data_IF_571176897986
#
_entry.id   IF_571176897986
#
_cell.length_a   1.000
_cell.length_b   1.000
_cell.length_c   1.000
_cell.angle_alpha   90.00
_cell.angle_beta   90.00
_cell.angle_gamma   90.00
#
_symmetry.space_group_name_H-M   'P 1'
#
loop_
_entity.id
_entity.type
_entity.pdbx_description
1 polymer ?
#
# COMPACT_ATOMS: atom_id res chain seq x y z
N UNK A 1 -19.71 5.72 25.06
CA UNK A 1 -18.14 6.28 24.65
C UNK A 1 -17.71 4.97 24.22
N UNK A 2 -17.81 4.94 22.42
CA UNK A 2 -17.46 3.86 21.39
C UNK A 2 -16.34 3.29 21.37
N UNK A 3 -15.70 2.72 21.71
CA UNK A 3 -14.71 2.17 21.58
C UNK A 3 -14.50 2.33 19.61
N UNK A 4 -13.75 3.62 19.38
CA UNK A 4 -12.89 3.49 18.38
C UNK A 4 -12.14 2.65 17.41
N UNK A 5 -13.04 1.60 16.85
CA UNK A 5 -12.13 0.52 16.31
C UNK A 5 -10.70 0.96 15.50
N UNK A 6 -9.42 0.11 15.96
CA UNK A 6 -8.18 0.32 15.68
C UNK A 6 -8.52 0.77 13.77
N UNK A 7 -8.03 2.10 13.38
CA UNK A 7 -7.77 2.39 12.08
C UNK A 7 -7.13 1.45 10.89
N UNK A 8 -6.56 0.06 11.54
CA UNK A 8 -5.51 -0.47 11.20
C UNK A 8 -6.23 -1.56 10.90
N UNK A 9 -6.26 -2.26 9.68
CA UNK A 9 -6.86 -3.10 8.35
C UNK A 9 -8.26 -2.66 8.08
N UNK A 10 -8.44 -1.47 7.44
CA UNK A 10 -9.67 -1.58 6.37
C UNK A 10 -9.60 -2.49 5.45
N UNK A 11 -9.70 -2.92 5.03
CA UNK A 11 -9.35 -4.02 3.54
C UNK A 11 -9.47 -3.13 2.33
N UNK A 12 -9.66 -1.71 2.31
CA UNK A 12 -9.22 -1.01 1.08
C UNK A 12 -7.70 -0.90 1.31
N UNK A 13 -6.99 -0.71 2.25
CA UNK A 13 -5.66 -0.70 2.71
C UNK A 13 -4.86 -1.67 2.28
N UNK A 14 -5.03 -3.07 2.01
CA UNK A 14 -4.60 -4.20 2.07
C UNK A 14 -4.20 -4.19 0.15
N UNK A 15 -2.96 -4.47 0.20
CA UNK A 15 -2.05 -4.29 -1.80
C UNK A 15 -2.13 -5.69 -1.84
N UNK A 16 -1.38 -6.86 -1.48
CA UNK A 16 -1.67 -8.21 -1.93
C UNK A 16 -1.99 -9.04 -0.92
N UNK A 17 -2.57 -10.11 -0.69
CA UNK A 17 -3.13 -11.22 0.20
C UNK A 17 -4.39 -11.19 -0.11
N UNK A 18 -4.84 -11.72 1.04
CA UNK A 18 -6.61 -12.17 1.26
C UNK A 18 -7.27 -11.29 2.34
N UNK A 19 -8.37 -10.69 1.62
CA UNK A 19 -9.07 -9.42 2.92
C UNK A 19 -10.61 -10.52 3.03
N UNK A 20 -10.48 -10.37 4.38
CA UNK A 20 -10.89 -11.18 5.15
C UNK A 20 -12.85 -10.65 5.03
N UNK A 21 -13.93 -10.73 5.23
CA UNK A 21 -14.97 -10.45 5.16
C UNK A 21 -15.16 -9.27 6.49
N UNK A 22 -15.30 -8.15 6.22
CA UNK A 22 -14.93 -6.79 7.29
C UNK A 22 -16.36 -5.76 7.25
N UNK A 23 -16.71 -4.95 8.20
CA UNK A 23 -17.43 -4.23 8.53
C UNK A 23 -17.54 -3.29 7.20
N UNK A 24 -16.43 -2.87 6.81
CA UNK A 24 -16.41 -1.67 5.05
C UNK A 24 -16.60 -2.58 4.06
N UNK A 25 -16.33 -3.99 4.11
CA UNK A 25 -16.07 -4.55 2.96
C UNK A 25 -16.86 -5.62 2.70
N UNK A 26 -17.92 -5.82 1.96
CA UNK A 26 -18.86 -7.18 2.16
C UNK A 26 -18.63 -8.11 1.27
N UNK A 27 -17.42 -8.67 0.63
CA UNK A 27 -17.12 -9.26 0.14
C UNK A 27 -15.62 -9.74 0.14
N UNK A 28 -15.49 -10.97 0.30
CA UNK A 28 -13.83 -11.38 0.50
C UNK A 28 -13.15 -11.37 -0.50
N UNK A 29 -11.73 -11.16 -0.86
CA UNK A 29 -11.20 -11.36 -2.44
C UNK A 29 -9.77 -11.48 -2.12
N UNK A 30 -9.06 -11.52 -3.06
CA UNK A 30 -7.63 -11.79 -3.27
C UNK A 30 -7.09 -11.05 -4.09
N UNK A 31 -6.44 -10.13 -3.50
CA UNK A 31 -5.41 -8.76 -4.31
C UNK A 31 -4.21 -9.81 -4.61
N UNK A 32 -3.65 -9.45 -6.10
CA UNK A 32 -2.44 -9.84 -6.55
C UNK A 32 -1.73 -8.98 -6.41
N UNK A 33 -0.37 -9.18 -6.74
CA UNK A 33 0.80 -8.48 -6.80
C UNK A 33 0.96 -7.68 -7.96
N UNK A 34 1.01 -6.45 -8.02
CA UNK A 34 1.07 -4.98 -8.65
C UNK A 34 -0.72 -4.90 -9.01
N UNK A 35 -1.40 -4.89 -8.60
CA UNK A 35 -3.44 -4.45 -8.43
C UNK A 35 -2.83 -3.30 -8.09
N UNK A 36 -3.22 -2.34 -8.84
CA UNK A 36 -3.59 -1.09 -8.07
C UNK A 36 -5.10 -0.54 -7.43
N UNK A 37 -5.09 -0.27 -6.35
CA UNK A 37 -5.84 0.00 -5.13
C UNK A 37 -5.85 1.80 -5.38
N UNK A 38 -6.94 2.21 -5.40
CA UNK A 38 -7.35 3.45 -4.66
C UNK A 38 -7.90 3.37 -2.85
N UNK A 39 -7.07 4.06 -2.90
CA UNK A 39 -7.19 4.41 -1.58
C UNK A 39 -8.15 5.65 -0.80
N UNK A 40 -8.92 5.01 0.24
CA UNK A 40 -10.33 5.80 0.95
C UNK A 40 -9.33 7.10 1.80
N UNK A 41 -8.53 7.02 2.11
CA UNK A 41 -8.00 8.16 2.72
C UNK A 41 -6.48 8.37 2.54
N UNK A 42 -6.47 9.81 2.05
CA UNK A 42 -5.74 10.24 0.85
C UNK A 42 -3.91 10.09 1.72
N UNK A 43 -2.98 9.72 1.03
CA UNK A 43 -1.68 10.26 1.92
C UNK A 43 -1.18 11.27 1.26
N UNK A 44 -0.99 12.23 2.54
CA UNK A 44 -0.33 13.37 2.62
C UNK A 44 0.81 13.51 2.94
N UNK A 45 1.78 14.80 3.04
CA UNK A 45 2.78 15.14 2.93
C UNK A 45 2.81 15.53 4.70
N UNK A 46 1.64 15.77 5.68
CA UNK A 46 1.26 15.32 6.79
C UNK A 46 1.71 14.77 7.62
N UNK A 47 1.20 13.49 6.86
CA UNK A 47 1.15 12.24 7.55
C UNK A 47 2.27 10.81 7.90
N UNK A 48 2.50 9.86 8.53
CA UNK A 48 2.65 8.81 8.49
C UNK A 48 2.37 7.91 8.31
N UNK A 49 2.80 6.95 7.57
CA UNK A 49 2.50 5.64 7.78
C UNK A 49 3.30 4.24 7.60
N UNK A 50 2.88 2.58 7.62
CA UNK A 50 3.60 2.15 7.96
C UNK A 50 3.16 1.45 7.02
N UNK A 51 4.20 0.75 6.07
CA UNK A 51 4.23 -0.33 5.15
C UNK A 51 4.27 -1.67 6.06
N UNK A 52 3.49 -2.70 5.90
CA UNK A 52 3.59 -3.98 6.66
C UNK A 52 3.40 -5.19 5.25
N UNK A 53 4.72 -5.73 5.27
CA UNK A 53 4.95 -6.73 3.84
C UNK A 53 5.57 -8.27 5.06
N UNK A 54 4.66 -9.17 4.50
CA UNK A 54 5.09 -10.12 5.30
C UNK A 54 4.69 -11.73 4.24
N UNK A 55 5.45 -12.62 4.43
CA UNK A 55 5.01 -14.09 3.88
C UNK A 55 5.11 -15.15 4.81
N UNK A 56 4.79 -16.53 5.18
CA UNK A 56 4.92 -17.52 5.70
C UNK A 56 6.20 -18.36 5.47
N UNK A 57 6.39 -18.06 4.34
CA UNK A 57 7.90 -18.97 3.65
C UNK A 57 8.19 -18.56 2.13
N UNK A 58 8.94 -18.61 1.71
CA UNK A 58 8.88 -19.08 -0.23
C UNK A 58 10.40 -19.30 -0.70
N UNK A 59 10.49 -19.95 -1.50
CA UNK A 59 11.56 -20.04 -2.08
C UNK A 59 13.00 -19.39 -2.44
N UNK A 60 12.54 -18.47 -2.36
CA UNK A 60 13.86 -17.16 -2.42
C UNK A 60 13.53 -15.93 -1.49
N UNK A 61 14.25 -15.22 -1.29
CA UNK A 61 13.71 -14.11 -0.76
C UNK A 61 13.10 -13.22 -1.46
N UNK A 62 11.95 -12.15 -1.00
CA UNK A 62 11.20 -12.00 -1.72
C UNK A 62 11.26 -10.36 -1.40
N UNK A 63 11.19 -9.21 -2.98
CA UNK A 63 11.00 -8.40 -2.61
C UNK A 63 9.75 -7.27 -2.86
N UNK A 64 9.21 -6.56 -1.90
CA UNK A 64 8.19 -5.79 -1.96
C UNK A 64 8.33 -4.87 -2.16
N UNK A 65 8.44 -4.36 -3.10
CA UNK A 65 7.96 -2.52 -3.50
C UNK A 65 6.55 -1.96 -3.51
N UNK A 66 6.81 -1.11 -2.49
CA UNK A 66 5.38 0.06 -3.06
C UNK A 66 5.66 0.86 -3.44
N UNK A 67 4.62 1.41 -4.47
CA UNK A 67 4.39 2.47 -5.42
C UNK A 67 2.85 3.20 -5.11
N UNK A 68 3.15 4.32 -5.04
CA UNK A 68 2.12 5.46 -4.88
C UNK A 68 1.78 6.34 -6.29
N UNK A 69 0.58 6.59 -6.38
CA UNK A 69 0.58 7.42 -7.16
C UNK A 69 -0.40 8.56 -7.04
N UNK A 70 -0.65 9.68 -7.97
CA UNK A 70 -1.59 10.94 -7.11
C UNK A 70 -3.26 10.90 -8.30
N UNK A 71 -3.82 11.17 -8.10
CA UNK A 71 -5.15 11.69 -8.86
C UNK A 71 -4.48 12.83 -9.76
N UNK A 72 -4.94 13.22 -11.00
CA UNK A 72 -4.55 14.51 -11.17
C UNK A 72 -6.03 14.77 -11.65
N UNK A 73 -6.13 16.19 -11.69
CA UNK A 73 -7.23 17.22 -11.56
C UNK A 73 -8.22 16.79 -13.14
N UNK A 74 -7.89 16.08 -13.89
CA UNK A 74 -8.58 15.49 -15.15
C UNK A 74 -9.15 13.62 -14.71
N UNK A 75 -9.20 13.36 -13.53
CA UNK A 75 -9.09 11.93 -13.09
C UNK A 75 -8.34 11.08 -13.41
N UNK A 76 -7.10 11.07 -13.81
CA UNK A 76 -6.43 9.88 -14.59
C UNK A 76 -5.30 10.08 -13.18
N UNK A 77 -4.52 8.74 -13.70
CA UNK A 77 -3.62 8.54 -12.34
C UNK A 77 -2.34 9.21 -12.91
N UNK A 78 -1.46 10.13 -12.40
CA UNK A 78 -0.50 10.26 -12.37
C UNK A 78 0.73 9.49 -12.59
N UNK A 79 2.17 9.82 -12.06
CA UNK A 79 3.27 8.88 -12.07
C UNK A 79 3.33 8.55 -10.90
N UNK A 80 3.64 6.94 -10.87
CA UNK A 80 4.14 5.96 -9.91
C UNK A 80 5.61 6.62 -9.21
N UNK A 81 5.45 6.58 -8.10
CA UNK A 81 6.81 7.14 -7.02
C UNK A 81 6.76 5.77 -6.42
N UNK A 82 8.03 5.47 -6.25
CA UNK A 82 8.50 4.16 -5.29
C UNK A 82 8.45 4.96 -3.46
N UNK A 83 7.51 4.66 -2.84
CA UNK A 83 7.39 4.65 -1.80
C UNK A 83 8.17 4.14 -0.61
N UNK A 84 8.52 2.59 -1.03
CA UNK A 84 9.27 1.88 -0.25
C UNK A 84 9.88 0.45 -0.59
N UNK A 85 10.51 -0.07 -0.38
CA UNK A 85 11.36 -1.42 -1.06
C UNK A 85 11.87 -2.04 0.01
N UNK A 86 11.40 -3.06 0.21
CA UNK A 86 11.16 -3.97 1.56
C UNK A 86 11.87 -5.58 1.27
N UNK A 87 12.67 -6.34 1.35
CA UNK A 87 12.77 -7.41 1.53
C UNK A 87 12.75 -8.45 2.35
N UNK A 88 11.85 -9.80 2.58
CA UNK A 88 11.67 -10.56 3.20
C UNK A 88 12.49 -11.56 2.74
N UNK A 89 13.03 -12.23 3.64
CA UNK A 89 13.82 -13.69 3.57
C UNK A 89 13.14 -14.39 3.22
N UNK A 90 14.08 -15.82 2.59
CA UNK A 90 12.96 -16.65 1.82
C UNK A 90 12.52 -17.46 3.41
N UNK A 91 12.91 -17.92 4.32
CA UNK A 91 12.62 -18.25 5.76
C UNK A 91 11.23 -17.54 5.89
N UNK A 92 10.39 -16.35 5.06
CA UNK A 92 9.43 -15.67 5.80
C UNK A 92 9.56 -14.80 6.91
N UNK A 93 8.79 -14.35 7.59
CA UNK A 93 8.29 -13.39 8.26
C UNK A 93 7.59 -12.32 8.28
N UNK A 94 8.00 -11.09 8.84
CA UNK A 94 7.28 -9.70 8.76
C UNK A 94 7.88 -8.20 9.08
N UNK A 95 8.11 -7.63 8.09
CA UNK A 95 8.86 -6.32 8.00
C UNK A 95 7.71 -5.08 7.70
N UNK A 96 8.40 -4.39 9.02
CA UNK A 96 7.33 -3.05 8.85
C UNK A 96 8.57 -1.75 8.37
N UNK A 97 7.41 -1.26 7.33
CA UNK A 97 8.62 0.05 6.69
C UNK A 97 7.83 1.60 7.10
N UNK A 98 8.39 2.57 8.06
CA UNK A 98 7.53 3.38 8.72
C UNK A 98 7.83 4.57 7.02
N UNK A 99 7.05 4.99 6.48
CA UNK A 99 6.98 6.36 5.38
C UNK A 99 6.79 7.61 6.02
N UNK A 100 7.53 8.20 5.89
CA UNK A 100 6.87 10.02 6.16
C UNK A 100 5.98 10.46 4.76
N UNK A 101 5.16 10.90 5.03
CA UNK A 101 4.52 11.68 4.05
C UNK A 101 4.94 12.98 3.55
N UNK A 102 6.18 13.40 4.03
CA UNK A 102 7.04 14.87 4.06
C UNK A 102 7.77 14.05 3.10
N UNK A 103 8.36 12.78 2.81
CA UNK A 103 9.27 12.08 1.78
C UNK A 103 8.39 11.69 0.62
N UNK A 104 7.26 11.88 0.54
CA UNK A 104 6.74 11.26 -0.77
C UNK A 104 6.82 12.97 -1.47
N UNK A 105 7.41 12.87 -3.06
CA UNK A 105 7.45 14.10 -3.90
C UNK A 105 6.66 13.65 -5.12
N UNK A 106 5.89 14.10 -5.17
CA UNK A 106 4.51 13.99 -6.53
C UNK A 106 6.30 14.58 -7.79
N UNK A 107 5.83 13.52 -8.82
CA UNK A 107 6.81 13.68 -9.86
C UNK A 107 6.54 15.84 -10.77
N UNK A 108 7.44 16.16 -10.97
CA UNK A 108 7.16 17.50 -11.24
C UNK A 108 6.54 17.14 -12.68
N UNK A 109 6.36 16.84 -13.59
CA UNK A 109 5.23 16.56 -14.43
C UNK A 109 3.54 16.98 -14.19
N UNK A 110 3.70 15.95 -12.97
CA UNK A 110 1.82 16.31 -12.34
C UNK A 110 1.69 17.08 -11.63
N UNK A 111 2.95 17.64 -10.54
CA UNK A 111 2.86 18.98 -9.68
C UNK A 111 1.69 20.07 -10.25
N UNK A 112 1.50 20.41 -11.38
CA UNK A 112 0.87 21.00 -11.46
C UNK A 112 -0.80 21.09 -11.50
N UNK A 113 -1.04 19.75 -12.29
CA UNK A 113 -2.08 19.28 -12.05
C UNK A 113 -2.81 18.30 -11.10
N UNK A 114 -1.85 17.75 -10.33
CA UNK A 114 -2.25 17.14 -9.11
C UNK A 114 -3.79 17.40 -8.22
N UNK A 115 -4.27 17.02 -7.69
CA UNK A 115 -5.78 17.58 -6.70
C UNK A 115 -4.76 17.78 -5.08
N UNK A 116 -5.62 18.70 -4.16
CA UNK A 116 -4.61 18.71 -3.27
C UNK A 116 -4.78 17.48 -2.14
N UNK A 117 -4.09 16.65 -1.76
CA UNK A 117 -4.00 15.49 -0.58
C UNK A 117 -3.77 14.56 -2.07
N UNK A 118 -2.12 14.48 -2.00
CA UNK A 118 -1.92 14.09 -3.34
C UNK A 118 -1.80 12.86 -3.70
N UNK A 119 -1.37 11.97 -3.15
CA UNK A 119 -1.45 10.26 -3.37
C UNK A 119 -2.67 9.34 -2.72
N UNK A 120 -3.33 9.01 -4.05
CA UNK A 120 -4.72 8.05 -3.75
C UNK A 120 -4.76 6.81 -4.54
N UNK A 121 -3.91 6.32 -5.22
CA UNK A 121 -3.13 5.13 -5.74
C UNK A 121 -2.11 4.48 -5.12
N UNK A 122 -1.97 3.12 -4.68
CA UNK A 122 -1.06 2.65 -3.82
C UNK A 122 -1.33 1.19 -5.19
N UNK A 123 0.11 0.25 -5.22
CA UNK A 123 -0.04 -0.64 -5.83
C UNK A 123 1.45 -0.97 -4.80
N UNK A 124 1.06 -2.87 -4.61
CA UNK A 124 1.97 -3.78 -4.02
C UNK A 124 2.91 -4.86 -5.33
N UNK A 125 4.35 -4.51 -5.52
CA UNK A 125 4.63 -5.78 -6.22
C UNK A 125 5.98 -5.93 -5.91
N UNK A 126 5.79 -7.71 -6.16
CA UNK A 126 6.69 -8.57 -5.33
C UNK A 126 7.18 -9.55 -6.48
N UNK A 127 8.29 -9.64 -6.29
CA UNK A 127 9.41 -10.16 -6.55
C UNK A 127 10.35 -11.06 -6.29
N UNK A 128 10.74 -11.86 -6.86
CA UNK A 128 10.77 -12.83 -8.45
C UNK A 128 9.25 -13.66 -8.15
N UNK A 129 8.37 -13.82 -6.95
CA UNK A 129 7.44 -14.22 -7.55
C UNK A 129 6.23 -14.03 -5.94
N UNK A 130 4.84 -13.89 -6.09
CA UNK A 130 3.96 -13.92 -5.02
C UNK A 130 3.82 -15.45 -4.35
N UNK A 131 4.46 -15.32 -3.16
CA UNK A 131 4.18 -16.54 -2.43
C UNK A 131 2.99 -17.02 -2.02
N UNK A 132 2.62 -18.19 -1.58
CA UNK A 132 1.01 -18.17 -0.83
C UNK A 132 1.39 -17.63 0.22
N UNK A 133 -0.13 -17.21 0.51
CA UNK A 133 -0.13 -16.36 1.85
C UNK A 133 1.31 -15.15 2.02
N UNK A 134 1.50 -14.26 0.90
CA UNK A 134 2.34 -13.17 0.87
C UNK A 134 1.27 -12.40 0.90
N UNK A 135 1.13 -11.52 1.97
CA UNK A 135 0.28 -10.29 2.56
C UNK A 135 0.96 -8.67 2.67
N UNK A 136 0.59 -7.55 1.99
CA UNK A 136 1.44 -6.17 2.02
C UNK A 136 -0.01 -5.24 2.46
N UNK A 137 0.22 -4.43 3.25
CA UNK A 137 -0.74 -3.53 3.89
C UNK A 137 -0.22 -2.21 4.09
N UNK A 138 -1.21 -1.23 4.21
CA UNK A 138 -0.87 -0.09 4.57
C UNK A 138 -1.38 0.50 5.41
N UNK A 139 -0.76 0.61 6.90
CA UNK A 139 -1.18 1.24 8.46
C UNK A 139 -0.96 2.35 8.68
N UNK A 140 -2.06 3.13 9.55
CA UNK A 140 -1.84 5.10 9.65
C UNK A 140 -0.52 4.49 10.93
N UNK A 141 0.15 5.06 11.13
CA UNK A 141 1.10 5.48 12.53
C UNK A 141 0.68 6.19 13.77
#
# INVERSE_FOLDING_TARGET
MAAMANKLIDAVTTLVGWINYSATDPFERVRVSAEVVKISTPLDAAGHFTFLAQHPGAAAAVTFLLELAPELKDGTIGTWVTAASVAVPAAGGQVEATISGGALVVAPADAANVKEHAFVYARCTLTPSTPAGAYAGLTHA
#
